data_IF_117434252955
#
_entry.id   IF_117434252955
#
_cell.length_a   1.000
_cell.length_b   1.000
_cell.length_c   1.000
_cell.angle_alpha   90.00
_cell.angle_beta   90.00
_cell.angle_gamma   90.00
#
_symmetry.space_group_name_H-M   'P 1'
#
loop_
_entity.id
_entity.type
_entity.pdbx_description
1 polymer ?
#
# COMPACT_ATOMS: atom_id res chain seq x y z
N UNK A 1 21.16 3.71 27.08
CA UNK A 1 19.39 3.25 26.67
C UNK A 1 18.33 4.09 27.59
N UNK A 2 17.90 5.16 26.84
CA UNK A 2 16.95 6.03 27.39
C UNK A 2 16.33 6.48 26.22
N UNK A 3 15.26 6.21 25.29
CA UNK A 3 14.18 7.05 24.67
C UNK A 3 13.00 5.82 24.51
N UNK A 4 12.24 5.64 25.45
CA UNK A 4 10.90 4.59 25.30
C UNK A 4 9.75 5.71 26.14
N UNK A 5 9.53 6.84 26.24
CA UNK A 5 8.81 7.75 27.41
C UNK A 5 8.23 8.50 26.44
N UNK A 6 7.65 8.47 25.28
CA UNK A 6 6.73 9.54 24.46
C UNK A 6 5.92 8.89 24.00
N UNK A 7 5.14 8.04 24.61
CA UNK A 7 3.77 7.58 23.80
C UNK A 7 2.19 7.28 24.40
N UNK A 8 2.60 8.08 26.13
CA UNK A 8 1.74 7.77 26.59
C UNK A 8 0.73 9.33 27.08
N UNK A 9 0.91 10.43 26.40
CA UNK A 9 0.37 11.85 26.99
C UNK A 9 0.14 12.61 26.61
N UNK A 10 -1.48 11.65 25.87
CA UNK A 10 -2.20 11.88 24.89
C UNK A 10 -3.98 11.67 25.29
N UNK A 11 -3.84 11.08 26.32
CA UNK A 11 -5.06 10.38 27.17
C UNK A 11 -6.12 10.69 27.83
N UNK A 12 -5.44 11.91 28.41
CA UNK A 12 -6.09 12.00 29.86
C UNK A 12 -6.08 14.38 29.72
N UNK A 13 -7.19 14.47 28.54
CA UNK A 13 -7.50 16.06 28.55
C UNK A 13 -8.76 16.13 27.77
N UNK A 14 -10.04 15.23 28.24
CA UNK A 14 -10.76 15.59 28.12
C UNK A 14 -12.26 15.51 28.83
N UNK A 15 -12.14 15.00 30.54
CA UNK A 15 -12.82 14.72 31.50
C UNK A 15 -12.85 15.58 31.97
N UNK A 16 -12.10 16.87 32.82
CA UNK A 16 -12.38 17.85 33.65
C UNK A 16 -12.88 18.54 32.97
N UNK A 17 -14.32 18.93 33.02
CA UNK A 17 -15.22 19.87 32.68
C UNK A 17 -16.95 19.96 33.19
N UNK A 18 -17.09 19.21 34.20
CA UNK A 18 -18.15 19.62 35.17
C UNK A 18 -18.21 19.43 36.16
N UNK A 19 -17.79 20.75 36.92
CA UNK A 19 -17.98 20.67 38.18
C UNK A 19 -18.59 22.14 38.19
N UNK A 20 -20.12 22.41 38.98
CA UNK A 20 -20.75 23.29 40.15
C UNK A 20 -20.39 24.22 39.47
N UNK A 21 -22.46 24.97 39.66
CA UNK A 21 -22.79 26.10 39.50
C UNK A 21 -24.05 25.71 40.48
N UNK A 22 -24.12 26.08 41.92
CA UNK A 22 -24.92 25.87 42.63
C UNK A 22 -26.98 26.25 42.15
N UNK A 23 -27.55 25.32 42.49
CA UNK A 23 -29.39 25.41 42.15
C UNK A 23 -29.38 26.07 43.88
N UNK A 24 -30.06 26.89 43.48
CA UNK A 24 -30.94 27.40 44.60
C UNK A 24 -32.01 26.72 44.71
N UNK A 25 -32.56 26.74 46.01
CA UNK A 25 -33.82 26.06 46.34
C UNK A 25 -35.03 26.36 45.97
N UNK A 26 -35.82 26.06 44.72
CA UNK A 26 -37.12 26.57 44.70
C UNK A 26 -37.86 25.29 44.93
N UNK A 27 -39.05 25.50 45.54
CA UNK A 27 -40.58 24.73 45.67
C UNK A 27 -40.95 24.06 44.67
N UNK A 28 -41.65 22.87 44.51
CA UNK A 28 -42.36 22.20 43.80
C UNK A 28 -43.53 23.22 42.63
N UNK A 29 -43.38 23.14 41.61
CA UNK A 29 -44.65 22.98 40.65
C UNK A 29 -44.98 21.44 39.86
N UNK A 30 -45.81 21.40 39.93
CA UNK A 30 -46.13 20.05 39.58
C UNK A 30 -46.70 20.13 37.47
N UNK A 31 -45.94 20.29 36.88
CA UNK A 31 -46.61 20.31 35.72
C UNK A 31 -45.36 20.40 34.46
N UNK A 32 -44.80 19.23 34.13
CA UNK A 32 -43.56 19.72 32.98
C UNK A 32 -43.16 17.70 32.94
N UNK A 33 -44.20 17.21 33.00
CA UNK A 33 -43.35 15.24 32.56
C UNK A 33 -44.04 15.43 31.06
N UNK A 34 -44.37 16.11 30.22
CA UNK A 34 -44.39 15.97 28.95
C UNK A 34 -43.41 16.15 27.99
N UNK A 35 -42.39 17.26 28.21
CA UNK A 35 -41.81 18.27 27.33
C UNK A 35 -39.93 17.63 27.81
N UNK A 36 -39.84 17.31 28.83
CA UNK A 36 -38.48 16.89 29.11
C UNK A 36 -38.12 15.23 28.14
N UNK A 37 -38.91 14.63 28.49
CA UNK A 37 -38.76 13.40 27.46
C UNK A 37 -38.54 13.26 26.16
N UNK A 38 -39.05 14.13 25.55
CA UNK A 38 -38.96 14.46 24.01
C UNK A 38 -37.65 14.94 23.99
N UNK A 39 -37.10 15.97 24.76
CA UNK A 39 -35.53 16.79 25.18
C UNK A 39 -34.51 15.84 24.12
N UNK A 40 -34.94 14.35 25.45
CA UNK A 40 -33.70 13.67 26.20
C UNK A 40 -33.31 12.42 24.66
N UNK A 41 -34.54 12.19 24.16
CA UNK A 41 -34.87 11.35 22.86
C UNK A 41 -34.05 12.04 22.15
N UNK A 42 -34.47 13.53 21.84
CA UNK A 42 -33.58 14.69 20.74
C UNK A 42 -32.22 14.44 21.14
N UNK A 43 -31.71 14.43 22.05
CA UNK A 43 -30.38 14.63 22.13
C UNK A 43 -30.02 12.99 21.59
N UNK A 44 -30.27 12.31 22.56
CA UNK A 44 -29.53 10.71 21.87
C UNK A 44 -29.53 10.77 20.53
N UNK A 45 -30.58 10.74 19.51
CA UNK A 45 -30.70 10.85 18.56
C UNK A 45 -29.92 11.44 17.45
N UNK A 46 -29.52 12.59 17.98
CA UNK A 46 -28.59 13.79 17.69
C UNK A 46 -26.85 13.31 17.57
N UNK A 47 -26.85 12.38 19.15
CA UNK A 47 -25.21 11.91 19.43
C UNK A 47 -24.80 10.92 18.56
N UNK A 48 -26.12 9.83 18.18
CA UNK A 48 -26.08 8.65 17.40
C UNK A 48 -25.80 9.04 16.35
N UNK A 49 -26.55 9.88 15.63
CA UNK A 49 -26.37 10.25 14.00
C UNK A 49 -24.83 11.27 14.37
N UNK A 50 -24.65 11.80 14.74
CA UNK A 50 -22.87 12.59 14.44
C UNK A 50 -22.17 11.31 15.11
N UNK A 51 -21.67 10.40 15.95
CA UNK A 51 -21.06 8.90 15.80
C UNK A 51 -21.15 7.97 14.97
N UNK A 52 -22.25 8.02 14.07
CA UNK A 52 -22.52 7.30 12.90
C UNK A 52 -21.53 8.14 11.88
N UNK A 53 -21.60 9.42 11.80
CA UNK A 53 -21.13 9.80 10.77
C UNK A 53 -19.83 10.11 10.96
N UNK A 54 -18.98 10.24 12.22
CA UNK A 54 -17.60 10.14 12.43
C UNK A 54 -17.07 8.54 12.32
N UNK A 55 -17.95 7.53 12.31
CA UNK A 55 -17.29 6.23 11.92
C UNK A 55 -17.68 5.88 10.99
N UNK A 56 -18.33 6.50 9.68
CA UNK A 56 -18.35 6.70 8.14
C UNK A 56 -17.04 7.69 7.68
N UNK A 57 -16.86 8.26 8.35
CA UNK A 57 -15.28 9.82 8.29
C UNK A 57 -14.20 8.64 8.16
N UNK A 58 -14.10 7.64 9.56
CA UNK A 58 -13.03 7.09 10.44
C UNK A 58 -12.58 5.95 9.21
N UNK A 59 -13.74 5.22 9.06
CA UNK A 59 -13.55 4.02 8.05
C UNK A 59 -12.94 4.80 6.54
N UNK A 60 -13.54 5.94 5.83
CA UNK A 60 -13.07 6.55 4.67
C UNK A 60 -11.57 6.74 4.83
N UNK A 61 -10.64 7.48 5.76
CA UNK A 61 -10.02 8.13 6.18
C UNK A 61 -9.13 6.28 6.46
N UNK A 62 -9.50 5.25 7.06
CA UNK A 62 -9.10 4.27 7.13
C UNK A 62 -8.63 3.62 5.73
N UNK A 63 -9.34 3.11 5.45
CA UNK A 63 -9.18 2.83 3.65
C UNK A 63 -8.70 3.68 2.65
N UNK A 64 -8.15 5.10 3.19
CA UNK A 64 -7.20 5.69 2.10
C UNK A 64 -6.19 5.92 2.84
N UNK A 65 -5.18 5.94 3.82
CA UNK A 65 -4.44 5.58 4.78
C UNK A 65 -3.88 3.54 4.10
N UNK A 66 -5.16 2.83 4.28
CA UNK A 66 -4.97 1.31 3.54
C UNK A 66 -4.12 1.53 1.79
N UNK A 67 -4.97 2.27 1.40
CA UNK A 67 -4.34 2.67 -0.19
C UNK A 67 -3.31 2.96 -0.32
N UNK A 68 -2.65 3.91 0.52
CA UNK A 68 -1.55 4.21 0.72
C UNK A 68 -0.72 3.68 0.83
N UNK A 69 -1.01 2.30 2.18
CA UNK A 69 0.22 1.40 2.43
C UNK A 69 0.73 0.27 1.93
N UNK A 70 -0.03 0.05 0.28
CA UNK A 70 0.23 -0.68 -0.37
C UNK A 70 1.82 -0.70 -1.34
N UNK A 71 2.63 -1.81 -1.07
CA UNK A 71 4.09 -1.56 -1.34
C UNK A 71 4.21 -1.58 -3.05
N UNK A 72 4.85 -0.26 -3.11
CA UNK A 72 4.91 0.01 -4.69
C UNK A 72 6.04 -1.23 -5.29
N UNK A 73 6.91 -1.54 -4.25
CA UNK A 73 8.49 -2.19 -4.59
C UNK A 73 8.37 -3.42 -4.08
N UNK A 74 9.49 -3.91 -4.51
CA UNK A 74 9.24 -5.37 -5.19
C UNK A 74 10.93 -5.82 -4.76
N UNK A 75 11.80 -6.50 -4.15
CA UNK A 75 13.18 -7.14 -4.64
C UNK A 75 13.35 -8.84 -4.15
N UNK A 76 13.57 -8.79 -5.57
CA UNK A 76 13.86 -10.15 -5.48
C UNK A 76 15.32 -10.70 -5.69
N UNK A 77 16.18 -11.55 -4.68
CA UNK A 77 17.32 -12.05 -4.39
C UNK A 77 17.60 -13.14 -4.67
N UNK A 78 18.76 -13.07 -6.03
CA UNK A 78 19.22 -14.32 -6.76
C UNK A 78 20.58 -14.74 -6.64
N UNK A 79 21.20 -14.19 -5.67
CA UNK A 79 22.49 -14.15 -5.56
C UNK A 79 23.41 -15.44 -5.60
N UNK A 80 22.27 -16.58 -4.95
CA UNK A 80 22.89 -17.86 -4.65
C UNK A 80 22.65 -18.88 -5.90
N UNK A 81 22.08 -18.28 -6.62
CA UNK A 81 21.50 -18.89 -8.05
C UNK A 81 22.70 -18.85 -8.77
N UNK A 82 23.12 -20.42 -9.60
CA UNK A 82 23.99 -20.51 -10.58
C UNK A 82 23.46 -20.90 -11.97
N UNK A 83 23.64 -19.59 -12.29
CA UNK A 83 22.85 -19.11 -13.90
C UNK A 83 24.32 -20.07 -14.86
N UNK A 84 25.57 -20.39 -14.82
CA UNK A 84 26.47 -21.22 -15.56
C UNK A 84 26.36 -22.40 -16.69
N UNK A 85 25.41 -22.79 -16.10
CA UNK A 85 24.83 -24.20 -17.09
C UNK A 85 23.33 -23.63 -17.92
N UNK A 86 22.95 -21.97 -17.73
CA UNK A 86 22.03 -21.91 -18.30
C UNK A 86 22.69 -21.16 -19.67
N UNK A 87 21.71 -22.01 -20.90
CA UNK A 87 21.89 -21.57 -22.50
C UNK A 87 20.88 -20.25 -22.62
N UNK A 88 21.07 -19.73 -23.95
CA UNK A 88 20.82 -18.47 -24.13
C UNK A 88 19.26 -18.96 -24.33
N UNK A 89 18.12 -17.88 -24.34
CA UNK A 89 16.87 -17.72 -23.88
C UNK A 89 16.43 -18.52 -22.79
N UNK A 90 17.11 -19.33 -22.47
CA UNK A 90 16.79 -20.06 -20.74
C UNK A 90 16.40 -18.71 -19.58
N UNK A 91 15.50 -18.71 -18.88
CA UNK A 91 14.99 -17.66 -18.06
C UNK A 91 14.85 -18.36 -16.85
N UNK A 92 14.64 -17.76 -15.64
CA UNK A 92 14.22 -17.66 -14.38
C UNK A 92 13.34 -16.56 -13.78
N UNK A 93 12.07 -17.54 -13.64
CA UNK A 93 10.88 -16.46 -12.83
C UNK A 93 11.07 -16.28 -12.07
N UNK A 94 10.69 -15.08 -10.94
CA UNK A 94 10.34 -14.73 -9.46
C UNK A 94 9.26 -15.50 -9.22
N UNK A 95 8.96 -15.78 -7.78
CA UNK A 95 7.50 -16.08 -7.59
C UNK A 95 6.60 -14.64 -7.84
N UNK A 96 5.51 -15.05 -7.89
CA UNK A 96 4.44 -14.09 -8.46
C UNK A 96 4.46 -12.86 -7.43
N UNK A 97 3.87 -11.45 -7.42
CA UNK A 97 3.55 -10.22 -6.23
C UNK A 97 2.71 -9.87 -6.18
N UNK A 98 2.56 -8.41 -5.80
CA UNK A 98 1.38 -7.63 -5.94
C UNK A 98 1.84 -6.41 -5.42
N UNK A 99 1.93 -5.41 -6.29
CA UNK A 99 2.11 -3.94 -6.19
C UNK A 99 1.13 -2.78 -6.36
N UNK A 100 0.93 -1.82 -5.68
CA UNK A 100 -0.09 -1.12 -6.05
C UNK A 100 -1.27 -1.40 -6.12
N UNK A 101 -1.97 -2.25 -5.58
CA UNK A 101 -3.38 -2.62 -5.79
C UNK A 101 -3.36 -4.20 -6.60
N UNK A 102 -2.77 -3.73 -7.68
CA UNK A 102 -2.83 -5.15 -8.70
C UNK A 102 -1.70 -6.01 -8.58
N UNK A 103 -2.20 -7.18 -8.59
CA UNK A 103 -1.42 -8.53 -8.16
C UNK A 103 -1.34 -9.70 -9.71
N UNK A 104 -0.20 -10.25 -9.26
CA UNK A 104 -0.28 -11.06 -10.60
C UNK A 104 1.32 -10.36 -11.37
N UNK A 105 1.96 -9.75 -10.71
CA UNK A 105 3.14 -9.56 -10.99
C UNK A 105 4.10 -10.50 -11.03
N UNK A 106 5.53 -10.68 -11.81
CA UNK A 106 6.65 -11.48 -11.93
C UNK A 106 7.92 -10.85 -12.53
N UNK A 107 8.84 -11.42 -11.87
CA UNK A 107 10.10 -10.64 -12.83
C UNK A 107 10.58 -12.07 -13.91
N UNK A 108 10.58 -11.79 -14.91
CA UNK A 108 11.88 -12.77 -15.73
C UNK A 108 13.12 -12.52 -16.06
N UNK A 109 13.99 -13.13 -15.66
CA UNK A 109 15.54 -13.18 -16.03
C UNK A 109 15.84 -13.95 -17.00
N UNK A 110 16.32 -13.19 -18.51
CA UNK A 110 17.20 -14.15 -18.81
C UNK A 110 19.19 -13.60 -19.11
N UNK A 111 19.53 -15.42 -17.87
CA UNK A 111 21.01 -14.49 -17.62
C UNK A 111 21.88 -14.66 -18.83
N UNK A 112 21.60 -14.99 -20.08
CA UNK A 112 22.12 -15.07 -20.99
C UNK A 112 21.67 -14.04 -22.62
N UNK A 113 20.55 -13.50 -21.62
CA UNK A 113 20.33 -12.49 -23.38
C UNK A 113 18.60 -13.35 -23.58
N UNK A 114 17.95 -12.63 -24.31
CA UNK A 114 16.37 -13.12 -25.06
C UNK A 114 16.65 -12.65 -26.08
N UNK A 115 16.43 -13.75 -27.10
CA UNK A 115 16.32 -13.46 -28.38
C UNK A 115 17.85 -12.54 -29.27
N UNK A 116 18.42 -11.95 -30.50
CA UNK A 116 19.52 -11.64 -30.38
C UNK A 116 20.37 -10.87 -30.41
N UNK A 117 19.89 -10.64 -28.78
CA UNK A 117 21.11 -9.78 -27.91
C UNK A 117 22.06 -11.45 -27.82
N UNK A 118 23.25 -11.57 -28.62
CA UNK A 118 24.23 -12.47 -28.57
C UNK A 118 25.49 -11.52 -27.93
N UNK A 119 25.20 -10.72 -27.06
CA UNK A 119 26.57 -10.46 -27.05
C UNK A 119 26.81 -10.01 -25.32
N UNK A 120 26.49 -11.28 -24.36
CA UNK A 120 27.09 -11.20 -23.29
C UNK A 120 26.25 -10.62 -22.15
N UNK A 121 24.82 -9.94 -22.37
CA UNK A 121 23.53 -9.08 -21.78
C UNK A 121 23.06 -10.17 -21.25
N UNK A 122 22.49 -9.51 -20.30
CA UNK A 122 20.97 -10.26 -19.17
C UNK A 122 20.36 -9.30 -19.29
N UNK A 123 18.99 -9.91 -20.06
CA UNK A 123 17.54 -8.99 -19.96
C UNK A 123 16.75 -9.61 -19.02
N UNK A 124 16.07 -8.83 -18.43
CA UNK A 124 15.14 -8.54 -17.48
C UNK A 124 14.05 -7.76 -17.54
N UNK A 125 12.88 -8.76 -17.11
CA UNK A 125 11.25 -8.10 -17.57
C UNK A 125 10.69 -8.08 -16.79
N UNK A 126 9.84 -7.22 -16.05
CA UNK A 126 8.60 -7.44 -15.52
C UNK A 126 7.59 -7.57 -16.10
N UNK A 127 6.82 -8.74 -15.29
CA UNK A 127 5.58 -9.59 -16.53
C UNK A 127 4.22 -9.31 -15.63
N UNK A 128 3.28 -9.36 -16.60
CA UNK A 128 1.68 -9.82 -15.89
C UNK A 128 0.93 -10.30 -16.39
N UNK A 129 0.19 -10.78 -15.67
CA UNK A 129 -0.91 -11.54 -16.68
C UNK A 129 -2.05 -10.66 -17.53
N UNK A 130 -2.01 -10.08 -17.11
CA UNK A 130 -3.31 -8.98 -18.42
C UNK A 130 -2.13 -7.79 -19.03
N UNK A 131 -3.25 -7.01 -19.73
CA UNK A 131 -2.21 -5.85 -19.70
C UNK A 131 -2.58 -4.85 -19.00
N UNK A 132 -1.28 -3.97 -18.55
CA UNK A 132 -1.32 -3.13 -18.00
C UNK A 132 -1.22 -1.09 -18.09
N UNK A 133 -1.41 -0.68 -17.87
CA UNK A 133 -0.68 0.68 -17.70
C UNK A 133 0.27 0.97 -16.15
N UNK A 134 1.43 0.58 -16.46
CA UNK A 134 2.14 0.89 -15.13
C UNK A 134 3.54 1.94 -15.43
N UNK A 135 3.81 2.59 -14.70
CA UNK A 135 5.11 3.59 -14.55
C UNK A 135 5.99 3.54 -13.17
N UNK A 136 7.25 3.35 -13.61
CA UNK A 136 8.07 3.41 -12.71
C UNK A 136 9.63 2.91 -12.95
N UNK A 137 10.28 2.64 -11.91
CA UNK A 137 11.84 1.80 -12.34
C UNK A 137 11.73 0.74 -11.74
N UNK A 138 12.69 -0.13 -12.76
CA UNK A 138 13.37 -1.40 -12.25
C UNK A 138 15.28 -1.45 -11.89
N UNK A 139 15.20 -2.16 -11.38
CA UNK A 139 16.55 -1.70 -10.92
C UNK A 139 17.54 -2.80 -11.14
N UNK A 140 18.48 -3.31 -11.34
CA UNK A 140 19.37 -4.83 -11.04
C UNK A 140 20.33 -4.26 -10.68
N UNK A 141 21.39 -4.39 -9.46
CA UNK A 141 22.26 -4.51 -8.76
C UNK A 141 22.94 -2.36 -8.68
N UNK A 142 23.73 -2.43 -9.59
CA UNK A 142 23.53 -0.60 -9.98
C UNK A 142 23.04 -0.16 -11.17
N UNK A 143 22.61 -0.67 -11.93
CA UNK A 143 21.83 -0.44 -12.94
C UNK A 143 20.44 -0.10 -12.97
N UNK A 144 20.06 0.78 -13.27
CA UNK A 144 18.49 1.18 -12.83
C UNK A 144 18.06 1.92 -14.45
N UNK A 145 16.60 1.55 -14.90
CA UNK A 145 16.23 2.04 -16.26
C UNK A 145 14.16 2.23 -15.65
N UNK A 146 14.20 3.15 -16.09
CA UNK A 146 12.39 3.22 -16.14
C UNK A 146 12.19 2.09 -16.90
N UNK A 147 10.73 1.96 -16.01
CA UNK A 147 10.05 1.19 -17.06
C UNK A 147 8.46 1.30 -17.12
N UNK A 148 7.48 1.77 -18.06
CA UNK A 148 6.25 2.35 -18.69
C UNK A 148 5.36 1.84 -19.58
N UNK A 149 4.40 2.18 -19.92
CA UNK A 149 3.05 1.89 -21.05
C UNK A 149 2.27 1.34 -20.63
N UNK A 150 1.60 1.00 -21.82
CA UNK A 150 0.40 0.35 -21.63
C UNK A 150 0.96 -1.41 -22.53
N UNK A 151 1.02 -2.55 -21.10
CA UNK A 151 1.48 -3.94 -22.02
C UNK A 151 1.33 -4.71 -20.92
N UNK A 152 1.82 -5.91 -21.07
CA UNK A 152 1.93 -7.26 -20.26
C UNK A 152 3.12 -7.43 -19.95
N UNK A 153 4.43 -6.66 -20.56
CA UNK A 153 5.75 -6.74 -20.19
C UNK A 153 6.85 -5.90 -20.56
N UNK A 154 7.35 -5.33 -19.47
CA UNK A 154 7.92 -4.06 -19.61
C UNK A 154 9.77 -4.35 -18.63
N UNK A 155 10.68 -3.95 -19.71
CA UNK A 155 11.96 -4.07 -19.15
C UNK A 155 13.25 -3.84 -20.41
N UNK A 156 14.04 -4.62 -20.09
CA UNK A 156 14.78 -4.25 -21.26
C UNK A 156 15.91 -5.55 -21.83
N UNK A 157 16.49 -6.18 -22.88
CA UNK A 157 16.87 -6.96 -23.52
C UNK A 157 18.63 -6.87 -23.18
N UNK A 158 18.90 -5.52 -23.41
CA UNK A 158 20.55 -5.30 -22.58
C UNK A 158 20.83 -4.70 -21.32
N UNK A 159 19.76 -5.15 -20.07
CA UNK A 159 20.06 -4.94 -18.77
C UNK A 159 21.76 -4.89 -18.04
N UNK A 160 22.12 -5.48 -18.44
CA UNK A 160 23.70 -6.06 -17.19
C UNK A 160 24.43 -7.04 -17.89
N UNK A 161 25.81 -6.34 -18.23
CA UNK A 161 26.75 -7.24 -18.37
C UNK A 161 26.85 -8.69 -17.59
N UNK A 162 26.81 -9.79 -18.30
CA UNK A 162 26.92 -10.91 -17.65
C UNK A 162 28.27 -11.06 -16.98
N UNK A 163 28.42 -11.92 -15.30
CA UNK A 163 27.57 -12.81 -15.15
C UNK A 163 27.20 -13.08 -13.37
N UNK A 164 27.33 -11.60 -13.07
CA UNK A 164 27.06 -11.38 -11.13
C UNK A 164 25.75 -10.50 -11.55
N UNK A 165 24.59 -11.16 -10.97
CA UNK A 165 23.37 -10.07 -10.90
C UNK A 165 22.96 -10.75 -9.20
N UNK A 166 22.83 -9.92 -8.53
CA UNK A 166 22.49 -10.27 -7.01
C UNK A 166 21.40 -10.19 -6.62
N UNK A 167 20.88 -8.95 -7.26
CA UNK A 167 19.13 -8.69 -7.07
C UNK A 167 18.77 -7.77 -8.18
N UNK A 168 17.03 -8.37 -8.42
CA UNK A 168 16.88 -7.51 -9.07
C UNK A 168 15.71 -6.49 -8.07
N UNK A 169 15.40 -5.04 -8.31
CA UNK A 169 14.15 -4.54 -8.04
C UNK A 169 13.37 -4.07 -8.46
N UNK A 170 12.37 -3.40 -8.83
CA UNK A 170 11.04 -3.11 -8.69
C UNK A 170 10.55 -2.08 -8.31
N UNK A 171 10.28 -0.98 -8.52
CA UNK A 171 9.82 0.65 -8.20
C UNK A 171 8.72 0.98 -8.60
N UNK A 172 7.47 0.75 -8.56
CA UNK A 172 6.16 1.59 -9.56
C UNK A 172 5.90 2.34 -8.98
N UNK A 173 5.39 3.71 -9.34
CA UNK A 173 5.00 4.84 -8.71
C UNK A 173 3.35 5.24 -9.17
N UNK A 174 3.12 4.10 -10.63
CA UNK A 174 1.55 3.95 -11.07
C UNK A 174 1.42 2.38 -11.36
N UNK A 175 0.22 2.04 -10.76
CA UNK A 175 -0.17 0.68 -12.23
C UNK A 175 -1.35 1.06 -12.19
N UNK A 176 -2.10 0.35 -13.49
CA UNK A 176 -3.72 -0.25 -13.54
C UNK A 176 -3.45 -1.46 -14.31
N UNK A 177 -4.32 -2.11 -13.69
CA UNK A 177 -4.33 -3.46 -14.85
C UNK A 177 -6.29 -3.56 -14.95
N UNK A 178 -6.36 -4.22 -16.56
CA UNK A 178 -7.42 -4.07 -16.79
C UNK A 178 -7.98 -5.58 -15.69
N UNK A 179 -9.27 -5.55 -15.01
CA UNK A 179 -9.65 -7.14 -14.20
C UNK A 179 -9.73 -7.92 -15.19
N UNK A 180 -9.97 -9.05 -15.73
CA UNK A 180 -10.27 -9.89 -16.67
C UNK A 180 -11.38 -10.38 -16.15
N UNK A 181 -12.61 -9.30 -16.80
CA UNK A 181 -13.85 -9.84 -16.35
C UNK A 181 -14.54 -11.52 -16.35
#
# INVERSE_FOLDING_TARGET
>A
MQLFTWMFALFALVINGVAAHRISTHSIDTSGSFVMKEERRGFEYRAASAIKEKDSTINQQASRLERLRQPGHFVWNISGEDFSKMTYSNYVDSPKFALLHDGGFWLRYYPKGQFWSFDGWASVYLMHDTECSLYGSMTADSVSTTIGGLSTSWGRKRFLLTPKLHGISVNLTKSHCEVAG
#
